data_IF_297995626906
#
_entry.id   IF_297995626906
#
_cell.length_a   1.000
_cell.length_b   1.000
_cell.length_c   1.000
_cell.angle_alpha   90.00
_cell.angle_beta   90.00
_cell.angle_gamma   90.00
#
_symmetry.space_group_name_H-M   'P 1'
#
loop_
_entity.id
_entity.type
_entity.pdbx_description
1 polymer ?
#
# COMPACT_ATOMS: atom_id res chain seq x y z
N UNK A 1 47.80 -4.93 31.77
CA UNK A 1 49.07 -4.32 32.70
C UNK A 1 49.09 -2.95 32.63
N UNK A 2 49.98 -2.71 33.61
CA UNK A 2 49.36 -0.65 33.63
C UNK A 2 50.86 -0.25 33.38
N UNK A 3 51.26 0.26 32.31
CA UNK A 3 52.60 0.84 32.20
C UNK A 3 53.18 2.05 32.79
N UNK A 4 53.89 2.07 33.77
CA UNK A 4 54.53 2.88 34.20
C UNK A 4 55.22 3.99 33.55
N UNK A 5 54.56 5.22 33.37
CA UNK A 5 55.83 6.26 32.32
C UNK A 5 56.26 6.50 32.51
N UNK A 6 58.07 6.64 32.33
CA UNK A 6 59.25 6.95 33.47
C UNK A 6 59.78 8.11 32.21
N UNK A 7 59.58 8.24 31.13
CA UNK A 7 60.56 8.82 29.81
C UNK A 7 59.30 8.94 29.01
N UNK A 8 60.44 10.41 28.36
CA UNK A 8 59.69 10.89 27.51
C UNK A 8 59.33 9.66 26.07
N UNK A 9 60.53 9.17 25.72
CA UNK A 9 60.54 8.33 24.98
C UNK A 9 59.62 6.82 25.21
N UNK A 10 59.36 6.73 26.60
CA UNK A 10 58.66 5.98 26.73
C UNK A 10 56.66 6.15 26.22
N UNK A 11 56.75 7.28 26.94
CA UNK A 11 55.87 8.65 26.14
C UNK A 11 54.99 8.30 24.96
N UNK A 12 56.23 8.63 24.06
CA UNK A 12 56.35 8.46 22.54
C UNK A 12 55.57 6.99 22.26
N UNK A 13 55.88 6.47 22.51
CA UNK A 13 55.94 4.54 22.31
C UNK A 13 54.97 3.73 22.99
N UNK A 14 54.07 4.45 23.97
CA UNK A 14 52.99 4.42 24.45
C UNK A 14 51.88 4.88 23.61
N UNK A 15 52.20 6.24 23.04
CA UNK A 15 50.95 6.91 22.09
C UNK A 15 51.29 6.29 20.67
N UNK A 16 52.23 5.78 20.14
CA UNK A 16 52.12 5.14 19.41
C UNK A 16 50.89 4.03 19.20
N UNK A 17 51.64 3.22 20.23
CA UNK A 17 50.77 2.05 20.69
C UNK A 17 49.34 2.13 21.04
N UNK A 18 48.82 3.42 21.65
CA UNK A 18 47.60 3.76 22.20
C UNK A 18 46.76 4.25 20.52
N UNK A 19 47.69 5.22 20.01
CA UNK A 19 47.18 4.92 18.45
C UNK A 19 46.57 4.03 17.14
N UNK A 20 47.84 2.77 17.41
CA UNK A 20 47.55 1.32 16.59
C UNK A 20 46.43 1.08 17.57
N UNK A 21 46.03 1.14 18.62
CA UNK A 21 45.08 -0.09 19.39
C UNK A 21 43.82 0.80 19.09
N UNK A 22 43.75 2.42 19.14
CA UNK A 22 42.48 2.93 18.51
C UNK A 22 42.01 2.65 17.06
N UNK A 23 42.89 3.11 16.19
CA UNK A 23 42.69 2.56 15.10
C UNK A 23 42.29 1.14 14.55
N UNK A 24 42.63 0.24 15.62
CA UNK A 24 41.91 -0.85 15.25
C UNK A 24 40.39 -1.06 16.23
N UNK A 25 39.97 -0.36 17.14
CA UNK A 25 38.86 -0.23 17.77
C UNK A 25 38.19 0.48 16.67
N UNK A 26 38.50 1.69 16.08
CA UNK A 26 37.85 2.71 15.68
C UNK A 26 37.33 1.89 13.96
N UNK A 27 38.31 1.43 13.71
CA UNK A 27 37.62 0.26 12.40
C UNK A 27 36.70 -0.65 12.56
N UNK A 28 36.78 -1.76 13.57
CA UNK A 28 35.82 -2.91 14.34
C UNK A 28 34.84 -1.68 14.42
N UNK A 29 34.66 -0.59 15.11
CA UNK A 29 33.39 -0.01 15.34
C UNK A 29 32.66 0.56 14.38
N UNK A 30 33.32 0.88 13.17
CA UNK A 30 32.33 1.27 11.96
C UNK A 30 32.22 0.19 11.15
N UNK A 31 32.94 -1.14 11.10
CA UNK A 31 32.23 -2.08 10.54
C UNK A 31 30.98 -2.76 11.28
N UNK A 32 30.60 -2.44 12.75
CA UNK A 32 29.98 -2.84 13.02
C UNK A 32 28.53 -2.00 13.39
N UNK A 33 28.20 -0.55 12.94
CA UNK A 33 27.70 0.70 12.89
C UNK A 33 27.01 0.62 11.44
N UNK A 34 28.08 0.14 10.52
CA UNK A 34 27.68 0.26 8.99
C UNK A 34 26.89 -1.19 8.77
N UNK A 35 27.06 -2.22 9.22
CA UNK A 35 25.98 -3.72 9.44
C UNK A 35 25.29 -3.19 10.39
N UNK A 36 24.77 -2.87 11.45
CA UNK A 36 23.76 -2.52 11.74
C UNK A 36 22.58 -1.60 11.08
N UNK A 37 23.70 -0.13 10.43
CA UNK A 37 22.73 1.17 10.16
C UNK A 37 22.18 0.21 8.46
N UNK A 38 22.80 -0.42 7.86
CA UNK A 38 22.62 -1.29 6.36
C UNK A 38 21.27 -2.28 6.91
N UNK A 39 20.95 -2.92 7.97
CA UNK A 39 19.86 -3.49 8.19
C UNK A 39 18.90 -3.05 8.28
N UNK A 40 18.59 -1.71 8.91
CA UNK A 40 17.54 -0.46 9.30
C UNK A 40 17.20 0.37 7.79
N UNK A 41 18.29 0.66 7.15
CA UNK A 41 18.30 1.54 6.21
C UNK A 41 16.94 0.98 4.80
N UNK A 42 17.47 -0.58 4.37
CA UNK A 42 16.81 -1.13 3.50
C UNK A 42 15.50 -0.90 3.71
N UNK A 43 14.74 -1.59 5.32
CA UNK A 43 13.46 -1.35 5.62
C UNK A 43 13.06 0.01 5.74
N UNK A 44 13.43 0.71 6.08
CA UNK A 44 13.35 2.51 5.91
C UNK A 44 12.82 2.65 4.54
N UNK A 45 14.20 2.94 3.91
CA UNK A 45 13.91 3.07 2.27
C UNK A 45 12.69 2.77 1.72
N UNK A 46 12.80 1.38 1.96
CA UNK A 46 11.32 0.81 1.59
C UNK A 46 9.91 1.49 1.97
N UNK A 47 9.80 1.32 3.50
CA UNK A 47 8.72 2.25 3.78
C UNK A 47 8.33 3.62 3.26
N UNK A 48 9.71 4.58 3.21
CA UNK A 48 9.58 5.75 2.23
C UNK A 48 8.98 5.92 0.72
N UNK A 49 9.28 5.08 0.08
CA UNK A 49 9.13 4.60 -0.90
C UNK A 49 7.62 3.99 -1.36
N UNK A 50 7.03 3.58 -0.33
CA UNK A 50 5.96 3.03 -0.21
C UNK A 50 4.95 3.87 -0.19
N UNK A 51 5.72 4.71 1.00
CA UNK A 51 4.88 5.83 1.16
C UNK A 51 4.40 7.16 0.14
N UNK A 52 6.06 7.50 -0.37
CA UNK A 52 5.68 8.01 -1.83
C UNK A 52 4.98 7.76 -2.84
N UNK A 53 4.66 6.26 -3.43
CA UNK A 53 3.67 5.81 -4.41
C UNK A 53 2.39 5.85 -3.70
N UNK A 54 2.35 5.91 -2.54
CA UNK A 54 0.79 6.09 -1.78
C UNK A 54 0.28 6.87 -1.34
N UNK A 55 1.29 7.77 -1.06
CA UNK A 55 0.75 9.32 -0.96
C UNK A 55 0.14 10.20 -1.97
N UNK A 56 0.41 9.97 -3.36
CA UNK A 56 -0.34 10.90 -4.22
C UNK A 56 -2.10 10.43 -4.57
N UNK A 57 -1.96 9.00 -3.71
CA UNK A 57 -3.37 8.63 -3.82
C UNK A 57 -4.16 8.71 -2.24
N UNK A 58 -3.96 9.10 -1.73
CA UNK A 58 -4.12 9.71 0.06
C UNK A 58 -4.44 11.04 -0.09
N UNK A 59 -3.41 12.25 -0.79
CA UNK A 59 -3.51 13.29 -0.67
C UNK A 59 -4.78 13.66 -1.19
N UNK A 60 -6.13 14.81 -0.76
CA UNK A 60 -6.81 14.90 -0.40
C UNK A 60 -6.82 16.10 -1.47
N UNK A 61 -7.38 16.29 -2.28
CA UNK A 61 -7.79 17.25 -4.02
C UNK A 61 -8.27 18.40 -3.08
N UNK A 62 -7.34 19.26 -2.44
CA UNK A 62 -7.83 20.36 -1.80
C UNK A 62 -8.96 21.52 -2.59
N UNK A 63 -9.38 21.15 -3.53
CA UNK A 63 -10.69 22.00 -4.24
C UNK A 63 -12.00 21.91 -3.90
N UNK A 64 -12.45 21.17 -3.36
CA UNK A 64 -13.80 20.59 -2.87
C UNK A 64 -14.06 20.34 -1.26
N UNK A 65 -14.84 21.68 -0.65
CA UNK A 65 -15.23 21.60 0.74
C UNK A 65 -16.10 20.34 1.16
N UNK A 66 -15.45 19.06 1.87
CA UNK A 66 -16.50 18.79 1.60
C UNK A 66 -15.90 16.86 1.71
N UNK A 67 -15.14 16.72 0.61
CA UNK A 67 -14.16 15.51 0.18
C UNK A 67 -13.41 14.18 0.96
N UNK A 68 -12.94 15.12 2.88
CA UNK A 68 -12.08 14.48 3.04
C UNK A 68 -13.15 13.07 3.66
N UNK A 69 -13.87 12.33 3.94
CA UNK A 69 -14.90 11.21 4.22
C UNK A 69 -14.83 10.49 2.78
N UNK A 70 -14.89 10.84 1.82
CA UNK A 70 -15.22 10.21 0.60
C UNK A 70 -14.00 9.80 -0.27
N UNK A 71 -12.97 10.75 -0.10
CA UNK A 71 -11.23 10.54 0.02
C UNK A 71 -10.74 9.32 0.54
N UNK A 72 -11.08 8.87 1.74
CA UNK A 72 -10.47 7.72 1.94
C UNK A 72 -11.03 6.36 1.95
N UNK A 73 -12.56 6.34 1.51
CA UNK A 73 -13.44 5.71 1.15
C UNK A 73 -13.58 5.18 -0.02
N UNK A 74 -13.18 6.26 -1.32
CA UNK A 74 -12.59 6.00 -2.23
C UNK A 74 -10.99 5.27 -2.18
N UNK A 75 -10.41 5.91 -1.51
CA UNK A 75 -8.47 5.36 -1.72
C UNK A 75 -9.13 4.03 -1.00
N UNK A 76 -9.21 3.29 -0.15
CA UNK A 76 -9.82 1.82 0.51
C UNK A 76 -10.41 1.35 -0.25
N UNK A 77 -11.53 1.67 -1.27
CA UNK A 77 -11.98 0.89 -2.17
C UNK A 77 -11.04 1.02 -3.76
N UNK A 78 -10.16 1.91 -4.00
CA UNK A 78 -9.25 1.68 -5.13
C UNK A 78 -8.14 0.60 -4.87
N UNK A 79 -7.87 0.58 -3.42
CA UNK A 79 -6.81 -0.64 -3.12
C UNK A 79 -7.21 -2.14 -3.00
N UNK A 80 -8.63 -1.97 -1.87
CA UNK A 80 -9.67 -2.81 -1.83
C UNK A 80 -9.79 -3.56 -2.64
N UNK A 81 -10.63 -3.27 -3.27
CA UNK A 81 -11.40 -3.74 -4.49
C UNK A 81 -10.03 -4.46 -5.51
N UNK A 82 -9.66 -4.55 -5.73
CA UNK A 82 -8.72 -5.39 -6.40
C UNK A 82 -7.99 -6.57 -5.87
N UNK A 83 -7.52 -5.91 -4.57
CA UNK A 83 -7.00 -7.08 -3.63
C UNK A 83 -7.98 -8.01 -3.18
N UNK A 84 -9.53 -7.85 -2.99
CA UNK A 84 -10.23 -8.52 -2.07
C UNK A 84 -10.85 -9.00 -3.80
N UNK A 85 -11.15 -8.72 -5.16
CA UNK A 85 -11.11 -9.41 -6.00
C UNK A 85 -10.03 -10.71 -6.62
N UNK A 86 -9.00 -10.32 -6.37
CA UNK A 86 -7.90 -11.27 -6.37
C UNK A 86 -7.63 -12.37 -5.87
N UNK A 87 -8.64 -12.63 -4.25
CA UNK A 87 -8.58 -13.43 -3.24
C UNK A 87 -10.06 -13.76 -3.34
N UNK A 88 -10.73 -13.25 -3.59
CA UNK A 88 -12.73 -13.79 -3.57
C UNK A 88 -13.32 -14.22 -4.66
N UNK A 89 -12.93 -13.45 -6.07
CA UNK A 89 -13.49 -14.00 -7.11
C UNK A 89 -12.97 -14.85 -8.22
N UNK A 90 -11.11 -14.23 -8.25
CA UNK A 90 -10.20 -15.17 -8.47
C UNK A 90 -8.98 -15.52 -8.50
N UNK A 91 -9.19 -16.56 -7.39
CA UNK A 91 -7.78 -16.53 -6.12
C UNK A 91 -7.06 -17.77 -7.10
N UNK A 92 -7.40 -18.01 -8.10
CA UNK A 92 -5.99 -18.73 -8.89
C UNK A 92 -5.57 -18.05 -10.33
N UNK A 93 -6.33 -16.22 -10.33
CA UNK A 93 -5.82 -15.73 -12.03
C UNK A 93 -4.59 -14.67 -11.47
N UNK A 94 -3.70 -15.70 -11.37
CA UNK A 94 -2.29 -14.49 -11.62
C UNK A 94 -2.47 -14.02 -13.44
N UNK A 95 -2.68 -14.95 -13.79
CA UNK A 95 -2.92 -14.77 -15.41
C UNK A 95 -3.76 -13.23 -15.88
N UNK A 96 -4.92 -12.74 -15.16
CA UNK A 96 -5.93 -12.16 -15.61
C UNK A 96 -5.39 -10.62 -14.42
N UNK A 97 -5.16 -10.63 -13.58
CA UNK A 97 -4.38 -9.39 -12.88
C UNK A 97 -3.44 -8.58 -13.28
N UNK A 98 -2.41 -10.15 -14.29
CA UNK A 98 -0.88 -9.88 -14.94
C UNK A 98 -1.41 -9.11 -16.30
N UNK A 99 -2.47 -9.68 -16.97
CA UNK A 99 -3.16 -9.09 -18.69
C UNK A 99 -4.01 -7.87 -17.83
N UNK A 100 -4.83 -7.63 -16.87
CA UNK A 100 -4.94 -6.25 -16.99
C UNK A 100 -4.10 -5.50 -16.61
N UNK A 101 -3.28 -5.41 -15.84
CA UNK A 101 -1.87 -4.45 -15.02
C UNK A 101 -1.17 -4.62 -16.47
N UNK A 102 -0.82 -5.60 -17.80
CA UNK A 102 0.03 -5.06 -18.98
C UNK A 102 -0.50 -4.57 -19.77
N UNK A 103 -1.89 -4.40 -19.93
CA UNK A 103 -2.76 -3.77 -20.53
C UNK A 103 -3.22 -2.18 -20.45
N UNK A 104 -3.20 -2.23 -19.12
CA UNK A 104 -3.25 -1.32 -18.47
C UNK A 104 -1.69 0.07 -18.85
N UNK A 105 -0.55 -0.97 -18.73
CA UNK A 105 0.61 -0.41 -19.04
C UNK A 105 0.86 -0.17 -20.41
N UNK A 106 0.02 -0.83 -21.10
CA UNK A 106 -0.13 -0.91 -23.07
C UNK A 106 -0.16 0.60 -22.81
N UNK A 107 -1.16 0.70 -22.55
CA UNK A 107 -2.04 1.93 -22.81
C UNK A 107 -1.60 3.44 -21.59
N UNK A 108 -0.95 3.18 -20.67
CA UNK A 108 -0.54 4.31 -20.25
C UNK A 108 0.31 4.92 -21.05
N UNK A 109 1.11 4.27 -21.83
CA UNK A 109 2.36 5.07 -22.73
C UNK A 109 1.87 5.33 -24.40
N UNK A 110 0.64 5.63 -24.22
CA UNK A 110 0.05 6.34 -25.81
C UNK A 110 -0.99 7.87 -25.04
N UNK A 111 -1.93 7.65 -23.88
CA UNK A 111 -2.42 8.82 -23.39
C UNK A 111 -3.32 8.19 -22.25
N UNK A 112 -2.91 8.58 -21.16
CA UNK A 112 -4.42 8.81 -20.17
C UNK A 112 -4.81 9.59 -20.18
N UNK A 113 -6.17 9.46 -21.04
CA UNK A 113 -7.15 10.35 -20.96
C UNK A 113 -7.88 10.16 -19.70
N UNK A 114 -8.04 11.17 -19.40
CA UNK A 114 -8.86 11.11 -17.74
C UNK A 114 -10.16 10.66 -18.45
N UNK A 115 -11.06 11.00 -19.13
CA UNK A 115 -12.37 10.45 -19.89
C UNK A 115 -12.04 9.30 -19.89
N UNK A 116 -11.45 7.96 -20.31
CA UNK A 116 -11.36 6.81 -21.04
C UNK A 116 -11.32 6.40 -19.31
N UNK A 117 -10.69 6.65 -18.63
CA UNK A 117 -10.46 5.89 -17.34
C UNK A 117 -11.88 6.05 -16.59
N UNK A 118 -12.40 6.99 -16.40
CA UNK A 118 -13.47 7.46 -15.89
C UNK A 118 -14.59 6.77 -16.40
N UNK A 119 -15.18 6.83 -17.66
CA UNK A 119 -16.22 5.75 -18.73
C UNK A 119 -15.61 4.40 -17.75
N UNK A 120 -15.04 3.86 -18.25
CA UNK A 120 -14.49 2.52 -17.34
C UNK A 120 -15.04 2.06 -16.05
N UNK A 121 -14.34 3.29 -15.07
CA UNK A 121 -14.76 3.17 -13.66
C UNK A 121 -16.47 3.28 -13.37
N UNK A 122 -17.10 4.37 -14.49
CA UNK A 122 -18.51 4.21 -14.25
C UNK A 122 -19.57 2.57 -14.81
N UNK A 123 -18.65 2.41 -15.81
CA UNK A 123 -19.15 1.35 -16.40
C UNK A 123 -19.62 0.19 -15.46
N UNK A 124 -18.23 -0.26 -14.62
CA UNK A 124 -17.56 -0.87 -13.74
C UNK A 124 -18.29 -0.49 -12.14
N UNK A 125 -18.74 0.55 -12.32
CA UNK A 125 -19.83 0.79 -11.18
C UNK A 125 -21.50 0.72 -11.41
N UNK A 126 -21.52 0.87 -12.59
CA UNK A 126 -22.99 0.31 -13.05
C UNK A 126 -23.12 -1.26 -13.09
N UNK A 127 -22.01 -1.58 -13.47
CA UNK A 127 -22.07 -2.96 -14.02
C UNK A 127 -22.29 -3.82 -11.81
N UNK A 128 -21.63 -3.53 -11.24
CA UNK A 128 -21.90 -3.72 -10.00
C UNK A 128 -23.27 -3.37 -9.21
N UNK A 129 -23.70 -2.10 -9.41
CA UNK A 129 -25.09 -1.80 -9.28
C UNK A 129 -25.80 -2.55 -9.55
N UNK A 130 -26.00 -2.90 -11.14
CA UNK A 130 -26.55 -4.00 -11.76
C UNK A 130 -27.49 -5.20 -11.24
N UNK A 131 -26.22 -6.25 -10.49
CA UNK A 131 -26.01 -6.86 -10.10
C UNK A 131 -26.50 -7.27 -8.76
N UNK A 132 -26.22 -5.78 -7.94
CA UNK A 132 -27.51 -5.57 -6.53
C UNK A 132 -29.13 -5.18 -7.27
N UNK A 133 -29.19 -4.90 -7.83
CA UNK A 133 -30.09 -4.18 -8.29
C UNK A 133 -31.63 -5.55 -8.55
N UNK A 134 -30.79 -6.71 -9.68
CA UNK A 134 -31.71 -8.21 -9.45
C UNK A 134 -31.85 -8.91 -8.30
N UNK A 135 -31.85 -8.17 -6.89
CA UNK A 135 -31.85 -9.12 -5.76
C UNK A 135 -33.51 -7.97 -5.02
N UNK A 136 -34.03 -7.02 -5.93
CA UNK A 136 -34.78 -6.09 -5.00
C UNK A 136 -35.91 -6.34 -6.02
N UNK A 137 -36.27 -6.89 -6.97
CA UNK A 137 -37.62 -6.90 -7.64
C UNK A 137 -38.20 -8.53 -7.96
N UNK A 138 -38.06 -8.76 -6.91
CA UNK A 138 -39.33 -10.07 -6.50
C UNK A 138 -39.47 -10.20 -5.16
N UNK A 139 -39.80 -9.02 -4.94
CA UNK A 139 -40.77 -8.79 -3.77
C UNK A 139 -41.93 -8.37 -4.30
N UNK A 140 -42.95 -9.13 -4.75
CA UNK A 140 -44.17 -9.47 -5.41
C UNK A 140 -44.71 -9.09 -4.42
N UNK A 141 -45.93 -7.83 -5.20
CA UNK A 141 -47.24 -7.03 -4.05
C UNK A 141 -47.75 -8.36 -3.28
N UNK A 142 -48.24 -8.37 -2.07
CA UNK A 142 -49.02 -9.23 -1.68
C UNK A 142 -50.14 -8.87 -1.95
N UNK A 143 -50.63 -9.70 -2.14
CA UNK A 143 -52.31 -9.45 -2.98
C UNK A 143 -53.06 -9.62 -1.44
N UNK A 144 -53.45 -8.68 -0.95
CA UNK A 144 -54.58 -8.80 -0.23
C UNK A 144 -55.95 -8.78 -0.64
N UNK A 145 -56.05 -9.99 -1.36
CA UNK A 145 -57.25 -10.47 -1.98
C UNK A 145 -58.35 -11.56 -0.50
N UNK A 146 -58.93 -11.22 -0.23
CA UNK A 146 -60.33 -11.99 0.70
C UNK A 146 -60.47 -13.12 0.30
N UNK A 147 -60.31 -14.02 1.66
CA UNK A 147 -60.11 -15.52 1.31
C UNK A 147 -61.63 -15.93 0.62
N UNK A 148 -61.35 -17.06 -0.53
CA UNK A 148 -62.71 -17.51 -1.37
C UNK A 148 -63.61 -17.77 -1.04
N UNK A 149 -63.67 -18.06 0.68
CA UNK A 149 -64.80 -18.97 1.19
C UNK A 149 -66.15 -18.35 2.64
N UNK A 150 -66.32 -16.82 1.76
CA UNK A 150 -66.45 -15.97 3.15
C UNK A 150 -68.27 -15.67 2.51
N UNK A 151 -68.58 -16.28 1.70
CA UNK A 151 -70.12 -17.12 1.05
C UNK A 151 -70.70 -18.16 0.98
N UNK A 152 -71.14 -18.25 2.39
CA UNK A 152 -71.90 -20.06 1.96
C UNK A 152 -73.37 -19.27 2.99
N UNK A 153 -74.25 -19.54 2.19
CA UNK A 153 -75.77 -19.24 2.07
C UNK A 153 -76.15 -19.04 3.53
#
# INVERSE_FOLDING_TARGET
>A
MRTRIQNSDDLRTEILRLRTVRSEIEGELKYETDRIASRFRVPLMLFSKVNDWVSPMFKPNRNEPGSLQQDWVTSIFRIGLPVVMNKFIFPRSGFLLKSVVELLSQNTAKTVNKDVVSDLINKFSEWIKSTKRKKKQEQGMEDYGIPPDSETY
#
